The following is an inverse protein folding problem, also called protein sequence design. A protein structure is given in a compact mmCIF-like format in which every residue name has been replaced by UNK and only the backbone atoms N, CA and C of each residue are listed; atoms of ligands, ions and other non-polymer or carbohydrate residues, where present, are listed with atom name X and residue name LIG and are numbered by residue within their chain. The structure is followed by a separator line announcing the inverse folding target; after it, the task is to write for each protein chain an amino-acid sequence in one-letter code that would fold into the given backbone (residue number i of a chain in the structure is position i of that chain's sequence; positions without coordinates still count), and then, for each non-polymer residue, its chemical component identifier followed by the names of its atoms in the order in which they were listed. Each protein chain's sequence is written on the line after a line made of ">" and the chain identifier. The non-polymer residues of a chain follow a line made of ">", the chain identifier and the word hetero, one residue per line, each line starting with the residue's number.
data_IF_030585098629
#
_entry.id   IF_030585098629
#
_cell.length_a   1.000
_cell.length_b   1.000
_cell.length_c   1.000
_cell.angle_alpha   90.00
_cell.angle_beta   90.00
_cell.angle_gamma   90.00
#
_symmetry.space_group_name_H-M   'P 1'
#
loop_
_entity.id
_entity.type
_entity.pdbx_description
1 polymer ?
#
# COMPACT_ATOMS: atom_id res chain seq x y z
N UNK A 1 -27.87 -4.15 -6.01
CA UNK A 1 -26.36 -3.91 -6.77
C UNK A 1 -25.69 -2.58 -7.19
N UNK A 2 -25.56 -2.32 -5.80
CA UNK A 2 -24.80 -1.14 -4.97
C UNK A 2 -23.63 -2.11 -4.52
N UNK A 3 -23.21 -3.61 -4.31
CA UNK A 3 -22.44 -4.34 -3.37
C UNK A 3 -20.99 -4.45 -4.79
N UNK A 4 -21.26 -4.74 -5.00
CA UNK A 4 -19.94 -4.72 -6.20
C UNK A 4 -18.93 -3.94 -7.22
N UNK A 5 -19.65 -2.73 -6.76
CA UNK A 5 -19.01 -1.50 -7.25
C UNK A 5 -17.67 -1.13 -5.73
N UNK A 6 -18.75 -1.10 -4.84
CA UNK A 6 -17.78 -1.22 -3.34
C UNK A 6 -16.90 -1.82 -3.14
N UNK A 7 -16.81 -2.92 -3.53
CA UNK A 7 -15.61 -4.24 -2.59
C UNK A 7 -14.10 -3.66 -3.61
N UNK A 8 -14.43 -3.62 -5.06
CA UNK A 8 -13.52 -2.95 -5.82
C UNK A 8 -12.75 -1.57 -5.37
N UNK A 9 -13.63 -0.58 -5.04
CA UNK A 9 -13.00 0.74 -4.26
C UNK A 9 -12.79 0.52 -2.85
N UNK A 10 -13.22 -0.52 -2.06
CA UNK A 10 -12.86 -0.59 -0.58
C UNK A 10 -10.96 -1.06 -0.46
N UNK A 11 -10.81 -2.23 -1.68
CA UNK A 11 -9.11 -2.57 -1.99
C UNK A 11 -8.44 -1.61 -2.43
N UNK A 12 -9.30 -0.36 -3.03
CA UNK A 12 -8.36 0.55 -3.08
C UNK A 12 -7.97 1.90 -1.90
N UNK A 13 -9.39 1.39 -1.04
CA UNK A 13 -9.40 2.50 0.11
C UNK A 13 -8.27 2.24 1.34
N UNK A 14 -8.28 0.56 1.00
CA UNK A 14 -7.44 0.24 2.30
C UNK A 14 -5.43 0.46 2.43
N UNK A 15 -5.46 0.55 0.98
CA UNK A 15 -4.20 1.35 0.83
C UNK A 15 -4.13 2.82 0.63
N UNK A 16 -5.06 3.68 0.96
CA UNK A 16 -5.78 4.65 0.97
C UNK A 16 -6.14 5.28 2.54
N UNK A 17 -4.76 5.26 3.23
CA UNK A 17 -4.72 6.30 4.35
C UNK A 17 -3.77 7.08 4.36
N UNK A 18 -3.72 8.16 3.27
CA UNK A 18 -3.44 9.62 3.64
C UNK A 18 -3.81 10.73 2.17
N UNK A 19 -4.31 11.25 2.32
CA UNK A 19 -4.00 12.38 1.28
C UNK A 19 -4.55 12.40 -0.25
N UNK A 20 -5.81 12.80 0.04
CA UNK A 20 -6.32 13.76 -0.83
C UNK A 20 -6.43 15.52 -0.68
N UNK A 21 -4.93 16.48 -1.26
CA UNK A 21 -5.42 17.61 -1.37
C UNK A 21 -4.42 17.68 -1.95
N UNK A 22 -4.23 18.49 -3.40
CA UNK A 22 -3.73 19.29 -4.03
C UNK A 22 -2.38 18.93 -4.40
N UNK A 23 -1.35 19.02 -5.26
CA UNK A 23 -1.70 20.25 -6.46
C UNK A 23 -0.44 19.53 -7.62
N UNK A 24 -0.97 20.56 -8.76
CA UNK A 24 -0.08 20.22 -9.90
C UNK A 24 0.95 20.65 -9.99
N UNK A 25 1.85 19.62 -11.25
CA UNK A 25 2.94 19.84 -12.17
C UNK A 25 4.37 19.78 -11.38
N UNK A 26 4.82 19.35 -12.12
CA UNK A 26 6.31 18.71 -12.71
C UNK A 26 6.92 17.63 -13.26
N UNK A 27 6.79 18.19 -14.95
CA UNK A 27 7.65 17.14 -15.64
C UNK A 27 9.11 17.07 -15.77
N UNK A 28 9.63 15.64 -15.97
CA UNK A 28 10.91 15.25 -16.70
C UNK A 28 12.11 14.59 -15.14
N UNK A 29 12.51 14.02 -15.06
CA UNK A 29 13.25 13.70 -15.81
C UNK A 29 13.96 11.85 -16.44
N UNK A 30 14.16 11.15 -17.59
CA UNK A 30 14.65 9.72 -17.58
C UNK A 30 16.15 9.54 -17.72
N UNK A 31 16.75 8.25 -17.54
CA UNK A 31 17.71 7.49 -18.04
C UNK A 31 18.54 7.16 -16.61
N UNK A 32 18.76 6.46 -16.04
CA UNK A 32 19.82 5.73 -15.37
C UNK A 32 19.62 4.46 -14.66
N UNK A 33 18.47 3.78 -15.65
CA UNK A 33 17.94 2.24 -15.27
C UNK A 33 19.31 1.19 -15.36
N UNK A 34 20.33 1.42 -16.29
CA UNK A 34 21.06 0.19 -16.13
C UNK A 34 22.19 0.64 -15.30
N UNK A 35 22.24 1.63 -14.96
CA UNK A 35 23.57 2.21 -14.26
C UNK A 35 23.04 1.52 -12.03
N UNK A 36 21.47 1.80 -12.18
CA UNK A 36 21.57 1.52 -11.10
C UNK A 36 21.33 -0.23 -10.77
N UNK A 37 20.91 -0.93 -11.85
CA UNK A 37 20.58 -2.42 -12.09
C UNK A 37 22.22 -3.10 -11.49
N UNK A 38 23.19 -2.80 -11.91
CA UNK A 38 25.07 -3.09 -11.39
C UNK A 38 25.03 -2.45 -9.94
N UNK A 39 24.53 -1.26 -9.73
CA UNK A 39 25.01 -1.21 -8.52
C UNK A 39 24.19 -1.73 -7.39
N UNK A 40 22.86 -2.29 -7.41
CA UNK A 40 22.02 -3.02 -6.74
C UNK A 40 22.68 -4.83 -6.44
N UNK A 41 23.35 -4.88 -7.43
CA UNK A 41 24.37 -6.11 -7.73
C UNK A 41 25.81 -6.26 -7.21
N UNK A 42 26.60 -5.26 -6.60
CA UNK A 42 27.65 -5.24 -5.92
C UNK A 42 28.28 -4.90 -5.09
N UNK A 43 27.38 -4.19 -3.97
CA UNK A 43 27.99 -3.59 -2.56
C UNK A 43 27.19 -4.48 -1.41
N UNK A 44 26.95 -5.55 -1.56
CA UNK A 44 26.78 -6.91 -0.20
C UNK A 44 27.86 -6.77 0.78
N UNK A 45 28.88 -5.93 0.67
CA UNK A 45 30.15 -6.72 1.56
C UNK A 45 30.83 -5.16 2.27
N UNK A 46 30.66 -4.90 2.99
CA UNK A 46 31.50 -4.04 4.61
C UNK A 46 31.94 -2.66 4.05
N UNK A 47 32.19 -2.00 4.94
CA UNK A 47 32.84 -0.56 6.24
C UNK A 47 31.96 0.57 5.71
N UNK A 48 31.48 1.20 5.97
CA UNK A 48 31.81 2.63 6.51
C UNK A 48 31.22 2.93 7.96
N UNK A 49 32.10 3.49 9.21
CA UNK A 49 31.70 4.07 10.43
C UNK A 49 31.38 5.71 10.03
N UNK A 50 30.45 6.10 10.08
CA UNK A 50 30.57 7.32 11.12
C UNK A 50 29.73 7.77 12.27
N UNK A 51 29.29 7.90 13.33
CA UNK A 51 28.55 8.08 14.13
C UNK A 51 28.06 9.82 14.07
N UNK A 52 26.47 9.56 13.79
CA UNK A 52 25.61 10.53 14.37
C UNK A 52 25.37 10.78 15.30
N UNK A 53 25.68 12.27 15.80
CA UNK A 53 25.13 12.60 17.23
C UNK A 53 23.82 13.09 17.18
N UNK A 54 23.28 12.81 18.20
CA UNK A 54 21.92 12.75 19.06
C UNK A 54 21.98 14.22 19.99
N UNK A 55 21.48 15.04 19.51
CA UNK A 55 20.99 16.01 20.38
C UNK A 55 19.96 15.78 21.04
N UNK A 56 20.71 16.09 22.26
CA UNK A 56 19.65 15.40 23.31
C UNK A 56 18.58 16.50 24.18
N UNK A 57 18.91 17.92 23.79
CA UNK A 57 18.40 18.65 24.73
C UNK A 57 17.20 19.43 23.33
N UNK A 58 15.93 19.21 23.14
CA UNK A 58 15.09 19.72 23.13
C UNK A 58 13.46 18.57 22.91
N UNK A 59 12.56 18.59 24.90
CA UNK A 59 11.61 18.77 24.64
C UNK A 59 11.00 18.58 25.77
N UNK A 60 10.84 19.38 26.65
CA UNK A 60 9.79 19.30 27.90
C UNK A 60 8.20 19.67 27.48
N UNK A 61 8.16 18.68 27.32
CA UNK A 61 6.28 18.05 27.03
C UNK A 61 5.93 16.82 26.44
N UNK A 62 5.57 15.63 27.66
CA UNK A 62 5.47 14.62 27.53
C UNK A 62 4.21 14.30 26.96
N UNK A 63 3.68 14.93 26.96
CA UNK A 63 1.92 14.37 27.11
C UNK A 63 1.53 14.96 25.05
N UNK A 64 2.78 15.02 24.09
CA UNK A 64 2.21 15.25 22.75
C UNK A 64 3.01 14.08 22.22
N UNK A 65 2.51 13.52 21.44
CA UNK A 65 2.95 12.44 20.08
C UNK A 65 3.45 13.78 19.20
N UNK A 66 4.27 14.50 19.62
CA UNK A 66 4.76 15.36 18.82
C UNK A 66 5.76 14.83 17.42
N UNK A 67 4.96 14.17 16.59
CA UNK A 67 5.94 13.53 15.63
C UNK A 67 5.91 14.33 14.52
N UNK A 68 7.01 15.27 14.57
CA UNK A 68 6.79 15.87 13.46
C UNK A 68 7.45 15.42 12.06
N UNK A 69 7.02 15.50 10.91
CA UNK A 69 7.10 14.23 9.76
C UNK A 69 8.93 14.95 9.44
N UNK A 70 9.30 13.35 9.81
CA UNK A 70 10.75 13.58 9.73
C UNK A 70 11.17 13.64 8.35
N UNK A 71 10.34 14.20 7.17
CA UNK A 71 10.37 13.76 5.66
C UNK A 71 9.61 15.21 5.28
N UNK A 72 10.47 16.63 4.45
CA UNK A 72 9.61 17.67 3.64
C UNK A 72 8.65 16.52 2.86
N UNK A 73 7.20 17.06 2.79
CA UNK A 73 6.20 16.17 2.13
C UNK A 73 6.66 17.24 0.92
N UNK A 74 7.42 17.60 0.31
CA UNK A 74 7.51 18.33 -0.90
C UNK A 74 8.99 17.49 -1.40
N UNK A 75 9.74 16.61 -0.67
CA UNK A 75 11.05 16.22 -0.89
C UNK A 75 10.55 15.22 -2.31
N UNK A 76 11.26 15.01 -3.28
CA UNK A 76 10.99 13.82 -4.44
C UNK A 76 11.17 13.07 -3.38
N UNK A 77 10.62 11.98 -3.64
CA UNK A 77 10.65 10.41 -3.57
C UNK A 77 11.99 9.95 -4.06
N UNK A 78 12.79 9.38 -3.14
CA UNK A 78 13.80 8.74 -3.73
C UNK A 78 13.49 7.17 -2.70
N UNK A 79 13.01 6.40 -4.13
CA UNK A 79 13.05 5.07 -3.11
C UNK A 79 13.94 4.24 -3.01
N UNK A 80 15.32 4.48 -3.60
CA UNK A 80 16.19 3.57 -2.82
C UNK A 80 17.34 4.21 -1.70
N UNK A 81 17.41 5.67 -1.89
CA UNK A 81 17.69 5.94 -0.32
C UNK A 81 16.38 5.39 0.66
N UNK A 82 15.23 5.81 0.22
CA UNK A 82 14.39 5.94 1.73
C UNK A 82 14.48 4.06 2.07
N UNK A 83 14.25 2.91 1.54
CA UNK A 83 14.90 2.11 1.73
C UNK A 83 15.52 1.79 2.35
N UNK A 84 16.78 2.04 1.66
CA UNK A 84 17.91 2.07 2.62
C UNK A 84 18.27 2.44 3.94
N UNK A 85 17.53 4.07 4.24
CA UNK A 85 17.70 4.33 5.26
C UNK A 85 16.41 3.75 5.98
N UNK A 86 15.18 3.31 5.61
CA UNK A 86 14.50 2.15 6.61
C UNK A 86 15.46 1.17 6.83
N UNK A 87 16.10 0.47 6.36
CA UNK A 87 16.63 -0.76 5.88
C UNK A 87 17.93 -0.99 7.43
N UNK A 88 18.34 0.42 7.61
CA UNK A 88 19.23 0.89 9.02
C UNK A 88 18.46 1.45 10.35
N UNK A 89 16.94 2.10 10.19
CA UNK A 89 16.75 2.45 11.14
C UNK A 89 15.85 1.43 11.68
N UNK A 90 15.19 0.21 10.68
CA UNK A 90 15.26 -1.00 11.67
C UNK A 90 15.74 -2.01 12.06
N UNK A 91 16.98 -1.08 12.35
CA UNK A 91 18.10 -2.05 13.04
C UNK A 91 18.45 -1.19 14.65
N UNK A 92 18.00 -0.13 14.67
CA UNK A 92 17.61 0.56 15.76
C UNK A 92 16.01 0.51 16.84
N UNK A 93 15.34 -0.28 16.54
CA UNK A 93 14.60 -0.80 17.29
C UNK A 93 14.58 -0.46 18.73
N UNK A 94 13.93 0.00 19.65
CA UNK A 94 13.82 0.42 20.70
C UNK A 94 13.59 -1.43 21.57
N UNK A 95 14.63 -1.24 22.66
CA UNK A 95 14.06 -2.65 23.25
C UNK A 95 13.03 -2.63 23.75
N UNK A 96 11.98 -3.90 23.89
CA UNK A 96 11.01 -3.12 24.89
C UNK A 96 10.91 -4.35 26.29
N UNK A 97 11.23 -3.50 27.29
CA UNK A 97 11.07 -4.08 28.29
C UNK A 97 9.95 -4.53 29.41
N UNK A 98 8.70 -3.32 29.23
CA UNK A 98 7.25 -3.43 29.54
C UNK A 98 6.29 -2.80 28.81
N UNK A 99 5.33 -3.44 28.15
CA UNK A 99 4.11 -3.17 27.29
C UNK A 99 3.16 -2.40 28.14
N UNK A 100 3.29 -2.42 29.13
CA UNK A 100 2.28 -1.39 29.43
C UNK A 100 2.54 -0.22 30.33
N UNK A 101 3.96 0.00 29.65
CA UNK A 101 4.29 1.47 30.05
C UNK A 101 4.02 2.30 28.93
N UNK A 102 3.81 3.29 29.34
CA UNK A 102 3.80 4.53 28.31
C UNK A 102 4.67 5.22 27.44
N UNK A 103 5.87 5.52 28.56
CA UNK A 103 7.23 5.67 27.68
C UNK A 103 7.67 5.18 26.86
N UNK A 104 7.86 3.65 27.17
CA UNK A 104 8.42 2.68 26.49
C UNK A 104 7.64 2.73 25.06
N UNK A 105 6.08 2.58 24.96
CA UNK A 105 5.52 2.55 24.20
C UNK A 105 5.10 3.40 23.31
N UNK A 106 5.12 4.66 23.48
CA UNK A 106 5.66 5.96 22.73
C UNK A 106 7.24 6.39 22.09
N UNK A 107 8.25 5.41 23.30
CA UNK A 107 9.17 5.88 22.27
C UNK A 107 9.56 4.58 21.16
N UNK A 108 8.84 3.50 21.32
CA UNK A 108 8.53 2.62 19.96
C UNK A 108 7.62 3.39 18.64
N UNK A 109 6.31 3.81 19.14
CA UNK A 109 5.58 4.25 18.41
C UNK A 109 6.51 5.68 17.54
N UNK A 110 7.29 6.04 18.51
CA UNK A 110 8.42 7.10 17.16
C UNK A 110 9.44 6.82 16.08
N UNK A 111 10.20 5.58 16.47
CA UNK A 111 10.55 4.43 16.44
C UNK A 111 9.51 3.94 14.46
N UNK A 112 8.52 3.50 15.18
CA UNK A 112 7.53 3.29 13.68
C UNK A 112 7.02 4.07 12.72
N UNK A 113 6.76 5.34 13.75
CA UNK A 113 6.47 5.91 12.74
C UNK A 113 7.40 6.45 11.41
N UNK A 114 8.48 7.22 12.22
CA UNK A 114 9.69 7.26 11.18
C UNK A 114 9.97 6.25 10.17
N UNK A 115 10.02 4.88 10.31
CA UNK A 115 10.01 4.08 8.76
C UNK A 115 8.92 3.68 8.35
N UNK A 116 7.83 3.96 8.89
CA UNK A 116 6.32 3.56 8.48
C UNK A 116 6.06 4.43 7.22
N UNK A 117 6.87 5.89 7.60
CA UNK A 117 5.95 6.73 6.72
C UNK A 117 6.82 7.17 5.51
N UNK A 118 8.24 6.80 5.30
CA UNK A 118 9.08 6.48 4.27
C UNK A 118 8.45 5.34 3.68
N UNK A 119 8.10 4.09 4.11
CA UNK A 119 6.97 2.93 3.28
C UNK A 119 6.35 3.24 2.28
N UNK A 120 5.43 4.00 3.36
CA UNK A 120 4.08 4.86 2.63
C UNK A 120 4.27 5.53 1.61
N UNK A 121 5.28 6.79 1.58
CA UNK A 121 5.43 7.26 0.72
C UNK A 121 6.48 6.78 -0.12
N UNK A 122 6.89 5.99 -0.13
CA UNK A 122 7.40 5.47 -1.37
C UNK A 122 6.63 4.18 -2.43
N UNK A 123 5.33 3.63 -1.42
CA UNK A 123 4.86 2.94 -1.94
C UNK A 123 3.50 3.97 -2.48
N UNK A 124 3.04 5.22 -2.13
CA UNK A 124 1.95 5.78 -2.88
C UNK A 124 3.00 6.57 -4.14
N UNK A 125 3.98 6.90 -4.23
CA UNK A 125 4.88 6.95 -5.21
C UNK A 125 4.91 6.44 -6.35
N UNK A 126 5.28 4.98 -6.05
CA UNK A 126 5.14 3.54 -7.07
C UNK A 126 3.75 3.13 -7.52
N UNK A 127 2.55 3.57 -6.68
CA UNK A 127 1.06 3.57 -7.42
C UNK A 127 0.98 4.69 -8.41
N UNK A 128 1.43 5.22 -7.64
CA UNK A 128 0.92 6.71 -8.15
C UNK A 128 1.72 6.66 -9.80
N UNK A 129 2.94 5.94 -9.89
CA UNK A 129 3.74 6.19 -11.20
C UNK A 129 3.09 5.23 -12.03
N UNK A 130 2.54 3.92 -11.60
CA UNK A 130 1.90 2.76 -12.77
C UNK A 130 0.36 3.56 -12.79
N UNK A 131 -0.59 3.88 -11.64
CA UNK A 131 -1.27 4.73 -12.53
C UNK A 131 -1.66 6.16 -13.42
N UNK A 132 -0.75 6.44 -13.49
CA UNK A 132 -0.39 7.38 -14.55
C UNK A 132 0.38 6.93 -15.61
N UNK A 133 1.18 6.06 -15.29
CA UNK A 133 2.29 5.41 -16.30
C UNK A 133 1.60 3.75 -16.20
N UNK A 134 0.70 3.47 -17.04
CA UNK A 134 0.28 1.38 -16.31
C UNK A 134 1.25 1.19 -18.33
N UNK A 135 2.51 0.51 -17.10
CA UNK A 135 3.54 -0.75 -17.72
C UNK A 135 3.73 -1.46 -16.88
N UNK A 136 4.45 -2.58 -17.27
CA UNK A 136 4.75 -3.94 -17.29
C UNK A 136 6.01 -3.68 -16.03
N UNK A 137 6.73 -2.72 -16.20
CA UNK A 137 8.34 -1.75 -15.36
C UNK A 137 7.01 -1.17 -14.04
N UNK A 138 6.35 -0.64 -14.29
CA UNK A 138 5.91 0.35 -13.27
C UNK A 138 5.18 -0.79 -12.21
N UNK A 139 4.13 -1.89 -12.47
CA UNK A 139 3.46 -2.82 -11.90
C UNK A 139 4.94 -3.88 -11.06
N UNK A 140 5.75 -3.97 -11.54
CA UNK A 140 7.05 -4.83 -10.90
C UNK A 140 7.66 -4.23 -9.55
N UNK A 141 7.78 -2.92 -9.91
CA UNK A 141 8.11 -1.82 -9.02
C UNK A 141 6.96 -1.60 -7.90
N UNK A 142 5.66 -2.01 -8.21
CA UNK A 142 4.78 -1.31 -7.25
C UNK A 142 4.62 -2.71 -6.22
N UNK A 143 4.42 -3.61 -7.04
CA UNK A 143 4.91 -5.05 -6.56
C UNK A 143 5.73 -5.73 -5.41
N UNK A 144 7.09 -4.73 -6.18
CA UNK A 144 8.53 -5.46 -4.95
C UNK A 144 8.07 -4.57 -4.06
N UNK A 145 7.68 -3.35 -3.96
CA UNK A 145 7.54 -2.61 -3.05
C UNK A 145 6.56 -3.38 -1.68
N UNK A 146 5.60 -3.99 -2.21
CA UNK A 146 4.61 -4.51 -1.49
C UNK A 146 5.22 -5.44 -0.60
N UNK A 147 6.24 -6.29 -1.41
CA UNK A 147 7.37 -7.38 -0.95
C UNK A 147 8.07 -7.17 0.10
N UNK A 148 8.78 -6.16 -0.06
CA UNK A 148 10.02 -5.16 0.98
C UNK A 148 9.53 -4.86 2.25
N UNK A 149 7.93 -4.12 2.01
CA UNK A 149 7.51 -3.68 3.30
C UNK A 149 7.02 -5.25 4.11
N UNK A 150 6.29 -5.98 3.98
CA UNK A 150 5.95 -7.42 4.67
C UNK A 150 6.57 -7.58 5.82
N UNK A 151 8.07 -7.91 5.38
CA UNK A 151 9.01 -8.21 6.77
C UNK A 151 8.70 -6.86 7.84
N UNK A 152 9.19 -6.45 7.38
CA UNK A 152 8.61 -4.99 8.58
C UNK A 152 6.86 -4.72 9.24
N UNK A 153 6.12 -5.49 8.48
CA UNK A 153 4.81 -5.78 8.90
C UNK A 153 5.03 -6.74 10.28
N UNK A 154 5.58 -7.78 9.78
CA UNK A 154 5.54 -9.44 10.69
C UNK A 154 6.31 -8.82 12.14
N UNK A 155 7.13 -8.18 11.86
CA UNK A 155 7.91 -7.32 13.28
C UNK A 155 7.18 -6.48 13.78
N UNK A 156 6.16 -5.62 13.19
CA UNK A 156 5.98 -4.52 13.93
C UNK A 156 4.08 -4.87 14.44
N UNK A 157 3.59 -5.72 13.57
CA UNK A 157 2.24 -6.30 13.98
C UNK A 157 1.78 -6.86 15.48
N UNK A 158 2.63 -7.91 15.43
CA UNK A 158 2.82 -8.71 16.80
C UNK A 158 3.07 -7.72 17.91
N UNK A 159 3.80 -6.63 18.19
CA UNK A 159 4.64 -6.04 19.50
C UNK A 159 3.30 -5.18 19.39
N UNK A 160 2.71 -4.21 18.47
CA UNK A 160 1.47 -3.81 18.70
C UNK A 160 -0.09 -4.54 19.55
N UNK A 161 -0.39 -5.68 18.67
CA UNK A 161 -0.80 -6.35 19.45
C UNK A 161 -0.92 -6.76 20.92
N UNK A 162 1.00 -6.79 21.31
CA UNK A 162 1.22 -7.01 22.66
C UNK A 162 1.00 -5.10 23.24
N UNK A 163 1.10 -4.45 22.46
CA UNK A 163 0.96 -3.47 23.37
C UNK A 163 -0.35 -2.94 23.68
N UNK A 164 -1.60 -3.02 22.70
CA UNK A 164 -2.70 -2.94 22.56
C UNK A 164 -3.81 -3.86 24.02
N UNK A 165 -2.82 -5.18 23.68
CA UNK A 165 -3.38 -5.76 25.15
C UNK A 165 -3.48 -5.07 26.32
N UNK A 166 -2.19 -4.86 26.65
CA UNK A 166 -1.41 -4.48 27.80
C UNK A 166 -1.66 -2.89 28.42
N UNK A 167 -2.58 -1.81 27.17
CA UNK A 167 -2.39 -1.21 27.31
C UNK A 167 -4.08 -0.36 27.59
N UNK A 168 -5.05 -1.86 27.56
CA UNK A 168 -6.74 -1.35 27.57
C UNK A 168 -6.91 -0.30 28.53
N UNK A 169 -6.32 -0.67 29.83
CA UNK A 169 -6.51 0.28 30.74
C UNK A 169 -6.04 1.35 30.84
N UNK A 170 -5.25 2.28 29.87
CA UNK A 170 -4.64 3.43 29.81
C UNK A 170 -5.15 4.58 29.77
N UNK A 171 -5.07 5.40 30.82
CA UNK A 171 -5.72 6.56 30.29
C UNK A 171 -5.63 7.36 29.55
N UNK A 172 -4.25 7.02 28.44
CA UNK A 172 -4.00 7.59 27.37
C UNK A 172 -5.09 6.94 26.43
N UNK A 173 -5.90 7.96 25.91
CA UNK A 173 -6.89 7.76 25.00
C UNK A 173 -5.90 7.37 23.49
N UNK A 174 -4.93 8.16 23.05
CA UNK A 174 -4.43 8.71 22.23
C UNK A 174 -3.30 6.90 21.34
N UNK A 175 -2.74 6.60 22.90
CA UNK A 175 -2.11 5.34 22.45
C UNK A 175 -3.37 3.80 22.19
N UNK A 176 -4.08 3.83 22.98
CA UNK A 176 -5.18 3.14 22.81
C UNK A 176 -5.61 2.73 21.61
N UNK A 177 -6.06 3.83 20.98
CA UNK A 177 -6.16 4.27 19.55
C UNK A 177 -5.75 3.63 18.53
N UNK A 178 -3.90 4.21 18.66
CA UNK A 178 -2.67 3.94 17.56
C UNK A 178 -2.39 2.39 17.48
N UNK A 179 -2.85 1.97 18.87
CA UNK A 179 -2.23 0.59 19.12
C UNK A 179 -3.26 -0.56 19.14
N UNK A 180 -4.63 0.00 19.21
CA UNK A 180 -5.86 -0.58 18.60
C UNK A 180 -5.76 -0.66 17.24
N UNK A 181 -5.61 0.37 16.33
CA UNK A 181 -5.53 0.03 15.11
C UNK A 181 -4.10 -0.38 14.52
N UNK A 182 -3.54 -0.42 14.93
CA UNK A 182 -1.90 -1.28 14.70
C UNK A 182 -2.11 -2.91 15.02
N UNK A 183 -3.30 -3.05 15.64
CA UNK A 183 -3.00 -4.62 16.54
C UNK A 183 -3.81 -5.43 15.12
N UNK A 184 -4.41 -4.16 14.31
CA UNK A 184 -5.72 -5.06 13.48
C UNK A 184 -4.72 -5.47 12.31
N UNK A 185 -3.52 -5.63 11.74
CA UNK A 185 -2.79 -5.91 11.25
C UNK A 185 -2.54 -7.30 10.74
N UNK A 186 -2.63 -7.32 9.54
CA UNK A 186 -2.75 -8.56 8.96
C UNK A 186 -1.35 -9.49 8.38
N UNK A 187 -0.78 -10.14 8.84
CA UNK A 187 0.85 -10.72 8.32
C UNK A 187 0.28 -12.25 7.78
N UNK A 188 1.64 -12.71 6.99
CA UNK A 188 1.68 -13.93 6.37
C UNK A 188 2.62 -14.01 6.29
N UNK A 189 2.92 -15.36 7.01
CA UNK A 189 4.21 -16.01 6.75
C UNK A 189 4.80 -17.06 5.50
N UNK A 190 3.51 -16.89 4.74
CA UNK A 190 3.69 -17.49 3.55
C UNK A 190 4.59 -16.98 2.69
N UNK A 191 5.66 -16.72 2.41
CA UNK A 191 5.91 -15.25 1.39
C UNK A 191 6.02 -16.12 -0.12
N UNK A 192 5.43 -16.67 0.18
CA UNK A 192 5.00 -17.95 -1.52
C UNK A 192 3.26 -17.27 -1.87
N UNK A 193 2.58 -18.02 -0.91
CA UNK A 193 1.16 -17.12 -1.18
C UNK A 193 1.05 -15.45 -1.38
N UNK A 194 2.02 -15.05 0.07
CA UNK A 194 1.48 -13.38 -0.27
C UNK A 194 2.65 -12.91 -1.75
N UNK A 195 3.51 -13.43 -2.15
CA UNK A 195 3.85 -13.26 -3.48
C UNK A 195 2.62 -13.53 -4.95
N UNK A 196 2.40 -14.50 -4.68
CA UNK A 196 0.67 -15.01 -5.71
C UNK A 196 -0.40 -14.15 -5.33
N UNK A 197 -0.51 -13.59 -3.93
CA UNK A 197 -1.80 -12.71 -4.06
C UNK A 197 -1.41 -11.17 -4.48
N UNK A 198 -0.10 -10.94 -4.09
CA UNK A 198 0.44 -9.52 -4.91
C UNK A 198 0.41 -9.28 -6.06
N UNK A 199 1.04 -10.91 -6.94
CA UNK A 199 0.57 -10.87 -8.39
C UNK A 199 -0.87 -10.75 -8.75
N UNK A 200 -1.96 -11.67 -8.11
CA UNK A 200 -3.36 -11.38 -8.44
C UNK A 200 -3.93 -10.19 -8.39
N UNK A 201 -3.45 -9.05 -7.21
CA UNK A 201 -4.13 -7.89 -7.55
C UNK A 201 -3.36 -7.09 -8.73
N UNK A 202 -2.41 -7.23 -9.01
CA UNK A 202 -1.22 -6.28 -10.04
C UNK A 202 -2.22 -6.78 -11.50
N UNK A 203 -2.55 -8.14 -11.46
CA UNK A 203 -3.49 -8.72 -12.37
C UNK A 203 -4.78 -8.01 -12.41
N UNK A 204 -5.47 -7.82 -11.72
CA UNK A 204 -6.62 -7.54 -11.21
C UNK A 204 -6.69 -6.15 -11.48
N UNK A 205 -6.13 -5.08 -11.49
CA UNK A 205 -5.41 -3.63 -11.76
C UNK A 205 -5.69 -4.05 -13.36
N UNK A 206 -4.37 -4.40 -13.56
CA UNK A 206 -4.39 -4.54 -15.24
C UNK A 206 -5.31 -5.03 -15.68
N UNK A 207 -6.52 -5.89 -15.85
CA UNK A 207 -7.39 -6.61 -16.50
C UNK A 207 -8.61 -5.17 -16.42
N UNK A 208 -9.03 -4.40 -14.93
CA UNK A 208 -9.58 -3.24 -15.06
C UNK A 208 -8.94 -1.76 -15.97
N UNK A 209 -8.01 -1.29 -15.83
CA UNK A 209 -7.04 -0.55 -16.13
C UNK A 209 -7.36 -0.92 -18.24
N UNK A 210 -6.76 -1.76 -18.31
CA UNK A 210 -6.72 -1.81 -20.52
C UNK A 210 -7.71 -2.63 -20.75
N UNK A 211 -8.75 -3.19 -20.15
CA UNK A 211 -9.90 -3.39 -20.84
C UNK A 211 -10.58 -2.27 -21.77
N UNK A 212 -11.14 -2.91 -23.24
CA UNK A 212 -11.86 -2.19 -23.89
C UNK A 212 -12.93 -2.83 -24.76
N UNK A 213 -13.57 -2.26 -25.08
CA UNK A 213 -14.98 -3.08 -25.88
C UNK A 213 -14.93 -2.30 -27.42
N UNK A 214 -15.08 -3.50 -28.23
CA UNK A 214 -15.17 -2.87 -29.50
C UNK A 214 -16.42 -2.83 -30.39
N UNK A 215 -16.67 -1.97 -31.60
CA UNK A 215 -17.79 -2.03 -31.89
C UNK A 215 -18.00 -3.20 -32.64
N UNK A 216 -19.21 -3.78 -32.65
CA UNK A 216 -19.75 -4.67 -33.29
C UNK A 216 -19.42 -4.71 -35.42
N UNK A 217 -19.51 -3.41 -35.40
CA UNK A 217 -19.18 -3.28 -37.00
C UNK A 217 -17.83 -3.07 -37.66
N UNK A 218 -17.12 -2.64 -36.62
CA UNK A 218 -15.59 -2.48 -36.90
C UNK A 218 -14.69 -3.10 -35.58
N UNK A 219 -14.12 -4.40 -35.41
CA UNK A 219 -13.46 -4.54 -34.64
C UNK A 219 -12.37 -3.91 -33.67
N UNK A 220 -11.99 -3.24 -35.22
CA UNK A 220 -10.69 -1.97 -34.64
C UNK A 220 -11.20 -0.78 -33.92
N UNK A 221 -12.65 -0.45 -33.91
CA UNK A 221 -12.91 0.59 -33.25
C UNK A 221 -12.95 0.14 -32.02
N UNK A 222 -12.15 0.29 -31.21
CA UNK A 222 -12.49 -0.46 -29.48
C UNK A 222 -12.46 1.11 -28.39
N UNK A 223 -13.00 0.90 -27.37
CA UNK A 223 -13.32 2.08 -26.23
C UNK A 223 -13.03 1.70 -25.04
N UNK A 224 -11.70 2.26 -24.13
CA UNK A 224 -11.70 2.25 -22.53
C UNK A 224 -13.40 2.39 -22.05
N UNK A 225 -13.29 2.36 -20.53
CA UNK A 225 -14.65 2.53 -19.43
C UNK A 225 -14.40 3.64 -19.90
N UNK A 226 -13.25 4.61 -19.20
CA UNK A 226 -13.21 6.01 -18.83
C UNK A 226 -12.69 6.93 -20.12
N UNK A 227 -12.84 7.73 -21.11
CA UNK A 227 -14.25 8.74 -20.85
C UNK A 227 -15.56 8.22 -21.01
N UNK A 228 -15.12 6.93 -22.42
CA UNK A 228 -15.94 6.84 -23.72
C UNK A 228 -17.36 6.04 -23.00
N UNK A 229 -16.56 4.66 -22.74
CA UNK A 229 -18.25 4.00 -22.37
C UNK A 229 -18.90 4.73 -21.02
N UNK A 230 -18.22 4.88 -19.59
CA UNK A 230 -18.89 6.28 -19.04
C UNK A 230 -19.94 6.85 -19.48
N UNK A 231 -19.35 7.67 -20.05
CA UNK A 231 -20.17 8.67 -21.24
C UNK A 231 -21.56 8.04 -21.87
N UNK A 232 -21.11 7.08 -22.38
CA UNK A 232 -22.13 5.86 -23.01
C UNK A 232 -23.70 6.24 -22.40
N UNK A 233 -23.00 5.11 -21.22
CA UNK A 233 -23.52 5.11 -20.31
C UNK A 233 -24.53 6.13 -19.44
N UNK A 234 -24.12 7.50 -19.75
CA UNK A 234 -24.43 8.55 -19.01
C UNK A 234 -25.54 8.87 -20.07
N UNK A 235 -25.37 9.15 -21.22
CA UNK A 235 -25.88 10.49 -22.47
C UNK A 235 -26.88 9.60 -23.28
N UNK A 236 -26.73 8.44 -23.57
CA UNK A 236 -27.43 7.82 -24.58
C UNK A 236 -28.54 7.24 -23.75
N UNK A 237 -29.42 7.22 -24.82
CA UNK A 237 -30.72 6.49 -24.37
C UNK A 237 -31.34 5.25 -25.26
N UNK A 238 -30.14 5.28 -26.17
CA UNK A 238 -30.61 3.96 -27.67
C UNK A 238 -30.15 3.04 -26.35
N UNK A 239 -31.40 2.03 -26.52
CA UNK A 239 -31.58 0.89 -26.06
C UNK A 239 -29.98 -0.55 -26.39
N UNK A 240 -30.07 -0.76 -27.30
CA UNK A 240 -28.89 -0.99 -28.13
C UNK A 240 -27.38 -0.91 -27.89
N UNK A 241 -27.17 0.62 -27.69
CA UNK A 241 -25.99 1.50 -27.80
C UNK A 241 -25.65 1.17 -26.26
N UNK A 242 -26.50 1.49 -25.39
CA UNK A 242 -26.38 0.99 -23.96
C UNK A 242 -25.94 -0.32 -23.49
N UNK A 243 -26.90 -1.33 -24.22
CA UNK A 243 -26.97 -2.84 -23.81
C UNK A 243 -25.42 -3.57 -24.25
N UNK A 244 -24.82 -2.96 -25.35
CA UNK A 244 -23.47 -3.13 -26.51
C UNK A 244 -22.63 -2.54 -25.27
N UNK A 245 -22.83 -1.55 -24.80
CA UNK A 245 -21.57 -0.89 -23.75
C UNK A 245 -21.44 -1.41 -22.38
N UNK A 246 -22.79 -1.93 -22.09
CA UNK A 246 -22.95 -2.39 -20.58
C UNK A 246 -22.68 -4.17 -20.84
N UNK A 247 -22.93 -4.83 -21.55
CA UNK A 247 -22.78 -6.25 -21.91
C UNK A 247 -20.95 -6.36 -22.43
N UNK A 248 -20.77 -5.55 -23.63
CA UNK A 248 -19.38 -5.82 -23.97
C UNK A 248 -18.36 -5.21 -22.67
N UNK A 249 -18.60 -4.24 -21.82
CA UNK A 249 -17.66 -4.29 -20.75
C UNK A 249 -17.80 -5.43 -19.86
N UNK A 250 -18.73 -6.14 -19.40
CA UNK A 250 -19.09 -7.23 -18.48
C UNK A 250 -18.09 -8.46 -19.42
N UNK A 251 -18.65 -8.78 -20.75
CA UNK A 251 -18.06 -9.75 -21.57
C UNK A 251 -16.15 -9.66 -21.58
N UNK A 252 -15.87 -8.35 -21.22
CA UNK A 252 -14.32 -7.76 -21.59
C UNK A 252 -13.42 -7.95 -20.46
N UNK A 253 -13.69 -7.36 -19.47
CA UNK A 253 -13.45 -6.90 -18.44
C UNK A 253 -13.88 -8.02 -17.46
N UNK A 254 -15.26 -8.57 -16.70
CA UNK A 254 -16.05 -9.01 -15.76
C UNK A 254 -15.26 -10.48 -15.56
N UNK A 255 -15.89 -10.92 -17.24
CA UNK A 255 -15.07 -12.48 -17.52
C UNK A 255 -13.69 -12.90 -17.12
N UNK A 256 -12.78 -12.03 -17.21
CA UNK A 256 -11.46 -12.28 -17.24
C UNK A 256 -11.05 -11.52 -15.68
N UNK A 257 -11.62 -11.19 -14.68
CA UNK A 257 -11.75 -10.72 -13.93
C UNK A 257 -11.69 -12.20 -12.63
N UNK A 258 -13.18 -12.64 -12.62
CA UNK A 258 -14.02 -13.72 -11.96
C UNK A 258 -12.92 -14.39 -11.74
N UNK A 259 -12.27 -15.48 -12.42
CA UNK A 259 -11.36 -16.86 -12.05
C UNK A 259 -10.17 -15.89 -11.42
N UNK A 260 -9.61 -14.68 -11.55
CA UNK A 260 -8.47 -14.09 -10.62
C UNK A 260 -8.64 -13.25 -9.36
N UNK A 261 -10.44 -13.28 -9.09
CA UNK A 261 -10.62 -12.95 -8.42
C UNK A 261 -10.89 -13.60 -7.19
N UNK A 262 -11.50 -15.30 -7.74
CA UNK A 262 -11.77 -15.95 -6.55
C UNK A 262 -10.43 -16.24 -6.00
N UNK A 263 -9.25 -16.48 -6.73
CA UNK A 263 -8.32 -17.34 -6.21
C UNK A 263 -7.31 -16.57 -5.56
N UNK A 264 -7.52 -14.86 -5.85
CA UNK A 264 -7.53 -13.84 -4.69
C UNK A 264 -7.77 -13.89 -3.26
N UNK A 265 -9.03 -13.91 -3.42
CA UNK A 265 -10.00 -14.22 -2.00
C UNK A 265 -10.01 -14.99 -1.32
N UNK A 266 -9.59 -16.50 -1.86
CA UNK A 266 -9.32 -17.44 -1.29
C UNK A 266 -7.99 -17.45 -0.57
N UNK A 267 -6.76 -17.29 -1.01
CA UNK A 267 -5.54 -16.46 -0.33
C UNK A 267 -6.09 -15.37 0.42
N UNK A 268 -6.82 -14.68 0.72
CA UNK A 268 -7.31 -13.10 1.11
C UNK A 268 -7.73 -13.52 2.69
N UNK A 269 -8.37 -14.84 2.13
CA UNK A 269 -9.48 -15.85 3.23
C UNK A 269 -8.47 -16.35 4.42
N UNK A 270 -7.37 -17.15 3.59
CA UNK A 270 -6.45 -18.13 4.27
C UNK A 270 -5.83 -17.47 5.45
N UNK A 271 -5.56 -16.53 4.27
CA UNK A 271 -4.42 -15.69 5.60
C UNK A 271 -5.36 -14.47 7.07
N UNK A 272 -6.23 -14.41 6.68
CA UNK A 272 -7.67 -13.64 7.39
C UNK A 272 -7.38 -14.31 8.57
N UNK A 273 -7.59 -15.73 8.24
CA UNK A 273 -8.05 -16.67 9.62
C UNK A 273 -7.20 -17.28 9.98
N UNK A 274 -5.74 -17.42 9.42
CA UNK A 274 -4.84 -17.59 10.03
C UNK A 274 -4.31 -16.39 11.45
N UNK A 275 -5.22 -15.38 10.77
CA UNK A 275 -4.54 -14.13 11.82
C UNK A 275 -6.15 -13.85 12.92
N UNK A 276 -6.48 -14.90 12.72
CA UNK A 276 -7.54 -15.16 14.17
C UNK A 276 -9.14 -14.46 13.56
N UNK A 277 -9.50 -13.87 12.45
CA UNK A 277 -10.44 -13.38 11.82
C UNK A 277 -11.29 -14.53 11.51
N UNK A 278 -12.72 -13.99 11.60
CA UNK A 278 -13.45 -15.25 10.32
C UNK A 278 -13.44 -15.49 9.03
N UNK A 279 -13.43 -14.07 8.45
CA UNK A 279 -13.51 -13.91 7.03
C UNK A 279 -13.13 -12.22 7.01
N UNK A 280 -12.80 -12.18 5.65
CA UNK A 280 -12.44 -10.62 4.96
C UNK A 280 -13.28 -9.56 5.05
N UNK A 281 -14.97 -10.11 6.00
CA UNK A 281 -15.80 -8.83 5.87
C UNK A 281 -15.08 -8.17 7.49
N UNK A 282 -14.06 -7.29 7.66
CA UNK A 282 -14.38 -6.39 8.84
C UNK A 282 -15.87 -6.06 9.31
N UNK A 283 -15.57 -6.22 10.32
CA UNK A 283 -17.40 -5.94 11.34
C UNK A 283 -17.11 -4.84 11.71
N UNK A 284 -17.02 -3.70 10.92
CA UNK A 284 -16.93 -1.89 11.11
C UNK A 284 -17.83 -1.44 11.60
#
# INVERSE_FOLDING_TARGET
>A
MKNCIIIVSLLFISSFEFSTSYQKRNHHFDRRFEQLLDILKLHLTDDFDEPITFDANNDNNPDSLNIEPQVDPNDRVNVELWNRLNAEDEKTMPTITDYSDEVTATAWLKWYFRIAQRHHQVSAHLHWNYETNITEENQKLMTAQSLLQSPFSHKVVPIAKEFNENLKESENGDLKRIFGRLATGVVSDNMVELKKASKLHAKLENIYAVAKVCESSDPGKCYALAPYLERVMQVEKDYDRLTWAWKGWHDECGNKVRPVYLSYIDLLNKNIKENGYTDLSVNI
#
